data_IF_490270425662
#
_entry.id   IF_490270425662
#
_cell.length_a   1.000
_cell.length_b   1.000
_cell.length_c   1.000
_cell.angle_alpha   90.00
_cell.angle_beta   90.00
_cell.angle_gamma   90.00
#
_symmetry.space_group_name_H-M   'P 1'
#
loop_
_entity.id
_entity.type
_entity.pdbx_description
1 polymer ?
#
# COMPACT_ATOMS: atom_id res chain seq x y z
N UNK A 1 -2.96 -8.90 -9.72
CA UNK A 1 -2.02 -9.87 -10.84
C UNK A 1 -0.61 -9.29 -10.25
N UNK A 2 -0.28 -8.29 -9.79
CA UNK A 2 1.11 -8.41 -8.76
C UNK A 2 1.43 -9.58 -7.77
N UNK A 3 -0.01 -10.51 -7.14
CA UNK A 3 0.31 -11.24 -6.64
C UNK A 3 0.86 -12.54 -7.17
N UNK A 4 0.82 -12.78 -8.40
CA UNK A 4 1.26 -13.48 -9.24
C UNK A 4 2.53 -13.93 -9.60
N UNK A 5 2.86 -12.86 -10.15
CA UNK A 5 4.43 -12.92 -10.20
C UNK A 5 5.43 -12.57 -8.71
N UNK A 6 4.60 -12.18 -7.62
CA UNK A 6 5.33 -11.75 -6.37
C UNK A 6 5.66 -13.01 -5.72
N UNK A 7 4.10 -13.89 -5.20
CA UNK A 7 4.85 -14.94 -4.82
C UNK A 7 5.51 -16.08 -4.93
N UNK A 8 5.34 -16.43 -6.52
CA UNK A 8 6.30 -17.88 -6.85
C UNK A 8 8.06 -16.73 -7.02
N UNK A 9 8.26 -15.44 -7.23
CA UNK A 9 9.60 -14.97 -6.88
C UNK A 9 9.66 -15.14 -5.21
N UNK A 10 8.69 -14.64 -4.40
CA UNK A 10 8.91 -14.33 -2.90
C UNK A 10 9.85 -16.22 -2.46
N UNK A 11 8.93 -17.14 -3.03
CA UNK A 11 9.26 -18.75 -2.43
C UNK A 11 10.73 -18.84 -3.22
N UNK A 12 11.17 -18.47 -4.08
CA UNK A 12 12.66 -18.78 -4.77
C UNK A 12 13.75 -17.46 -4.34
N UNK A 13 13.59 -16.59 -3.83
CA UNK A 13 13.70 -15.23 -3.66
C UNK A 13 14.50 -14.43 -2.24
N UNK A 14 12.74 -15.56 -1.51
CA UNK A 14 12.69 -14.22 -0.34
C UNK A 14 11.63 -12.97 -0.31
N UNK A 15 11.01 -12.89 0.64
CA UNK A 15 9.57 -11.76 0.59
C UNK A 15 10.74 -10.34 0.34
N UNK A 16 11.83 -10.33 1.53
CA UNK A 16 12.16 -8.79 1.77
C UNK A 16 13.48 -8.80 0.06
N UNK A 17 13.77 -9.49 -0.30
CA UNK A 17 14.81 -9.32 -1.50
C UNK A 17 13.99 -8.53 -2.58
N UNK A 18 12.69 -9.38 -2.57
CA UNK A 18 11.70 -9.41 -3.94
C UNK A 18 11.19 -8.06 -3.90
N UNK A 19 10.99 -7.48 -2.93
CA UNK A 19 10.37 -6.49 -2.57
C UNK A 19 11.58 -4.92 -2.36
N UNK A 20 12.42 -5.13 -1.91
CA UNK A 20 13.37 -4.28 -2.03
C UNK A 20 13.78 -3.89 -3.77
N UNK A 21 13.98 -5.24 -4.04
CA UNK A 21 14.31 -4.88 -6.23
C UNK A 21 13.42 -4.46 -6.83
N UNK A 22 11.97 -4.73 -6.15
CA UNK A 22 10.43 -3.50 -6.79
C UNK A 22 10.83 -2.40 -6.55
N UNK A 23 11.14 -2.15 -4.96
CA UNK A 23 11.35 -0.46 -4.33
C UNK A 23 12.27 0.33 -5.27
N UNK A 24 13.30 -0.65 -5.64
CA UNK A 24 14.20 0.31 -6.51
C UNK A 24 14.07 0.35 -7.74
N UNK A 25 13.11 -0.71 -8.67
CA UNK A 25 13.15 -0.60 -9.97
C UNK A 25 11.63 0.77 -10.02
N UNK A 26 10.91 0.70 -8.92
CA UNK A 26 9.81 1.84 -8.78
C UNK A 26 10.47 3.28 -8.49
N UNK A 27 11.45 3.57 -7.83
CA UNK A 27 12.30 4.75 -7.51
C UNK A 27 12.73 4.99 -8.50
N UNK A 28 14.00 4.17 -9.34
CA UNK A 28 14.31 4.75 -11.25
C UNK A 28 13.60 5.03 -11.98
N UNK A 29 12.06 4.36 -11.88
CA UNK A 29 10.95 4.76 -12.45
C UNK A 29 10.66 6.28 -12.53
N UNK A 30 10.04 6.33 -10.89
CA UNK A 30 10.21 7.71 -10.61
C UNK A 30 10.80 8.61 -10.84
N UNK A 31 12.05 8.29 -10.90
CA UNK A 31 13.21 9.23 -10.48
C UNK A 31 13.37 10.56 -11.40
N UNK A 32 12.95 10.21 -12.88
CA UNK A 32 12.73 11.33 -14.19
C UNK A 32 11.81 12.40 -13.43
N UNK A 33 10.39 12.24 -13.05
CA UNK A 33 9.50 13.06 -12.38
C UNK A 33 9.98 13.80 -10.82
N UNK A 34 10.96 12.91 -10.13
CA UNK A 34 11.33 13.48 -8.84
C UNK A 34 12.39 14.16 -9.24
N UNK A 35 13.35 14.43 -10.47
CA UNK A 35 14.56 15.27 -11.14
C UNK A 35 13.57 16.67 -11.30
N UNK A 36 12.24 16.56 -12.29
CA UNK A 36 11.89 17.98 -12.80
C UNK A 36 11.08 18.36 -11.41
N UNK A 37 10.19 17.86 -10.23
CA UNK A 37 9.91 18.35 -9.14
C UNK A 37 11.03 18.92 -8.55
N UNK A 38 11.84 18.41 -8.37
CA UNK A 38 13.23 19.03 -7.77
C UNK A 38 13.72 20.49 -7.89
N UNK A 39 13.39 20.91 -9.24
CA UNK A 39 13.81 21.87 -10.24
C UNK A 39 12.85 23.14 -9.61
N UNK A 40 11.85 22.75 -8.97
CA UNK A 40 10.60 23.32 -8.64
C UNK A 40 10.23 23.34 -7.19
N UNK A 41 11.06 23.07 -6.24
CA UNK A 41 10.93 22.77 -5.25
C UNK A 41 11.72 22.94 -4.51
N UNK A 42 11.68 23.82 -3.01
CA UNK A 42 12.56 24.62 -1.96
C UNK A 42 13.23 23.63 -1.07
N UNK A 43 14.26 23.41 -0.80
CA UNK A 43 14.70 22.36 0.41
C UNK A 43 13.83 23.06 1.73
N UNK A 44 13.05 22.06 2.41
CA UNK A 44 12.53 22.79 3.64
C UNK A 44 12.56 21.10 4.55
N UNK A 45 13.24 21.20 5.74
CA UNK A 45 13.88 19.39 6.64
C UNK A 45 12.24 19.12 6.98
N UNK A 46 11.08 19.84 7.34
CA UNK A 46 9.76 19.26 7.53
C UNK A 46 9.18 18.32 6.41
N UNK A 47 9.00 18.63 5.27
CA UNK A 47 8.79 17.68 4.00
C UNK A 47 9.50 17.13 3.84
N UNK A 48 11.17 16.79 3.90
CA UNK A 48 11.85 15.85 4.02
C UNK A 48 11.51 14.48 5.28
N UNK A 49 11.14 15.39 6.66
CA UNK A 49 10.86 14.24 6.98
C UNK A 49 9.67 13.47 7.08
N UNK A 50 8.93 14.39 6.45
CA UNK A 50 7.37 13.87 6.31
C UNK A 50 7.44 12.82 5.47
N UNK A 51 7.78 12.96 4.04
CA UNK A 51 8.48 12.19 3.25
C UNK A 51 9.18 10.58 3.72
N UNK A 52 9.92 10.91 4.22
CA UNK A 52 11.02 9.95 4.62
C UNK A 52 10.07 8.84 5.42
N UNK A 53 9.34 9.47 6.67
CA UNK A 53 8.39 8.32 7.54
C UNK A 53 7.72 8.03 6.36
N UNK A 54 6.67 8.55 5.92
CA UNK A 54 6.14 8.04 4.62
C UNK A 54 6.39 6.85 4.08
N UNK A 55 7.71 7.06 3.11
CA UNK A 55 8.13 6.35 2.61
C UNK A 55 9.04 4.94 3.47
N UNK A 56 9.34 4.80 4.60
CA UNK A 56 10.14 3.86 5.70
C UNK A 56 8.53 3.54 5.55
N UNK A 57 7.61 3.94 6.73
CA UNK A 57 6.65 3.19 7.77
C UNK A 57 5.38 2.44 6.88
N UNK A 58 5.54 4.24 5.65
CA UNK A 58 3.81 3.36 5.16
C UNK A 58 4.29 2.48 4.17
N UNK A 59 5.55 2.85 3.14
CA UNK A 59 4.73 1.80 1.99
C UNK A 59 6.19 0.99 2.48
N UNK A 60 7.36 1.46 2.94
CA UNK A 60 8.97 0.08 3.16
C UNK A 60 8.09 -0.60 3.75
N UNK A 61 8.00 -0.96 5.56
CA UNK A 61 7.82 -1.41 6.21
C UNK A 61 6.30 -2.51 5.60
N UNK A 62 5.46 -1.90 5.62
CA UNK A 62 4.09 -1.88 4.83
C UNK A 62 4.12 -3.21 3.72
N UNK A 63 5.18 -2.85 2.74
CA UNK A 63 5.15 -3.84 1.73
C UNK A 63 5.89 -5.33 2.10
N UNK A 64 6.76 -4.97 3.09
CA UNK A 64 7.66 -5.81 3.57
C UNK A 64 6.53 -7.01 4.64
N UNK A 65 5.90 -6.24 5.21
CA UNK A 65 5.12 -7.16 5.87
C UNK A 65 3.86 -7.79 5.27
N UNK A 66 3.32 -6.67 4.15
CA UNK A 66 2.16 -7.59 3.24
C UNK A 66 2.93 -8.75 2.16
N UNK A 67 4.01 -8.45 1.93
CA UNK A 67 5.26 -9.55 1.46
C UNK A 67 5.42 -11.07 2.03
N UNK A 68 5.75 -10.77 3.21
CA UNK A 68 5.82 -11.98 4.32
C UNK A 68 4.39 -12.49 4.45
N UNK A 69 3.44 -11.56 4.67
CA UNK A 69 2.24 -12.09 4.57
C UNK A 69 1.75 -13.44 3.58
N UNK A 70 1.89 -12.94 2.56
CA UNK A 70 1.70 -13.14 1.02
C UNK A 70 2.55 -14.46 0.93
N UNK A 71 3.83 -14.84 1.61
CA UNK A 71 4.31 -15.81 1.26
C UNK A 71 4.06 -17.01 2.27
N UNK A 72 3.62 -16.52 3.20
CA UNK A 72 2.94 -17.34 4.12
C UNK A 72 1.44 -17.97 4.02
N UNK A 73 0.28 -17.38 3.74
CA UNK A 73 -0.94 -17.89 3.66
C UNK A 73 -1.47 -17.81 1.89
N UNK A 74 -0.30 -17.58 0.84
CA UNK A 74 -0.85 -17.25 0.10
C UNK A 74 -1.40 -16.21 -0.79
N UNK A 75 -1.10 -16.01 -2.13
CA UNK A 75 -1.84 -14.75 -2.53
C UNK A 75 -3.70 -14.43 -2.42
N UNK A 76 -4.05 -15.20 -2.64
CA UNK A 76 -5.61 -15.15 -2.54
C UNK A 76 -6.10 -14.92 -1.20
N UNK A 77 -5.60 -15.49 0.03
CA UNK A 77 -5.81 -14.95 1.31
C UNK A 77 -5.18 -13.66 1.82
N UNK A 78 -4.06 -13.47 1.49
CA UNK A 78 -3.63 -12.63 2.10
C UNK A 78 -4.27 -11.15 1.48
N UNK A 79 -4.66 -11.35 -0.10
CA UNK A 79 -5.20 -10.27 -0.39
C UNK A 79 -6.53 -9.43 -0.16
N UNK A 80 -6.85 -10.23 0.99
CA UNK A 80 -8.28 -9.69 1.87
C UNK A 80 -7.91 -8.32 2.90
N UNK A 81 -6.61 -8.35 3.02
CA UNK A 81 -5.63 -7.13 3.53
C UNK A 81 -6.05 -6.29 2.84
N UNK A 82 -5.97 -6.09 1.54
CA UNK A 82 -6.24 -4.98 0.82
C UNK A 82 -8.09 -4.17 0.95
N UNK A 83 -8.90 -5.06 1.38
CA UNK A 83 -9.89 -4.58 1.89
C UNK A 83 -10.33 -4.08 3.13
N UNK A 84 -8.91 -3.55 4.28
CA UNK A 84 -9.03 -3.17 4.82
C UNK A 84 -8.20 -1.77 4.61
N UNK A 85 -7.86 -1.40 3.84
CA UNK A 85 -6.98 -0.12 3.50
C UNK A 85 -7.93 0.96 3.36
N UNK A 86 -9.43 0.77 3.21
CA UNK A 86 -10.39 1.92 2.88
C UNK A 86 -10.46 1.97 4.57
N UNK A 87 -10.90 1.23 5.40
CA UNK A 87 -11.31 1.05 6.35
C UNK A 87 -10.51 1.76 7.45
N UNK A 88 -9.46 1.59 7.57
CA UNK A 88 -8.10 2.03 8.10
C UNK A 88 -7.69 3.52 7.70
N UNK A 89 -8.03 4.13 6.21
CA UNK A 89 -8.01 5.20 5.43
C UNK A 89 -8.80 6.24 5.93
N UNK A 90 -9.98 5.39 6.44
CA UNK A 90 -11.17 6.79 6.69
C UNK A 90 -11.18 6.73 8.24
N UNK A 91 -10.04 5.52 9.38
CA UNK A 91 -10.45 6.24 10.42
C UNK A 91 -9.22 6.71 11.11
N UNK A 92 -8.01 6.83 10.13
CA UNK A 92 -6.75 7.80 10.23
C UNK A 92 -7.07 9.20 9.66
N UNK A 93 -7.97 9.49 8.34
CA UNK A 93 -8.27 10.88 8.53
C UNK A 93 -9.26 11.36 9.22
N UNK A 94 -10.17 10.66 10.00
CA UNK A 94 -11.25 11.62 10.99
C UNK A 94 -10.02 11.31 12.57
N UNK A 95 -9.69 10.75 12.67
CA UNK A 95 -8.98 10.71 13.80
C UNK A 95 -7.30 11.96 13.59
N UNK A 96 -6.59 11.20 12.55
CA UNK A 96 -6.04 12.64 12.68
C UNK A 96 -6.03 13.70 11.78
N UNK A 97 -6.88 13.86 10.98
CA UNK A 97 -7.21 14.84 10.53
C UNK A 97 -9.06 15.63 10.45
N UNK A 98 -9.38 14.80 11.43
CA UNK A 98 -10.41 15.74 12.24
C UNK A 98 -11.68 15.99 10.50
N UNK A 99 -11.21 15.07 9.60
CA UNK A 99 -12.34 14.57 8.66
C UNK A 99 -13.48 14.80 8.75
N UNK A 100 -14.66 15.67 8.32
CA UNK A 100 -16.34 15.13 8.75
C UNK A 100 -16.38 14.04 7.93
N UNK A 101 -16.84 12.92 8.00
CA UNK A 101 -17.30 11.92 6.96
C UNK A 101 -18.55 12.00 6.55
N UNK A 102 -18.80 12.40 5.25
CA UNK A 102 -20.17 12.14 4.65
C UNK A 102 -20.16 11.33 4.75
N UNK A 103 -21.93 11.33 3.95
CA UNK A 103 -22.48 10.05 3.98
C UNK A 103 -21.97 9.43 2.72
N UNK A 104 -21.83 10.22 1.54
CA UNK A 104 -20.98 9.37 1.02
C UNK A 104 -19.78 8.24 0.47
N UNK A 105 -18.98 9.08 1.75
CA UNK A 105 -17.72 8.26 2.32
C UNK A 105 -18.67 6.93 3.01
N UNK A 106 -19.36 6.96 3.98
CA UNK A 106 -19.88 5.91 4.13
C UNK A 106 -20.13 4.95 3.18
N UNK A 107 -21.38 5.05 2.50
CA UNK A 107 -22.03 4.51 1.38
C UNK A 107 -20.90 3.97 0.73
N UNK A 108 -19.68 4.28 0.18
CA UNK A 108 -18.40 4.11 -0.70
C UNK A 108 -18.01 3.05 -0.32
N UNK A 109 -17.77 3.23 1.14
CA UNK A 109 -16.75 2.11 2.35
C UNK A 109 -18.03 1.00 2.44
N UNK A 110 -18.88 1.03 2.88
CA UNK A 110 -20.10 0.06 2.93
C UNK A 110 -19.85 -1.13 1.64
N UNK A 111 -20.00 -0.15 0.64
CA UNK A 111 -20.02 -0.93 -1.02
C UNK A 111 -18.64 -1.50 -1.36
N UNK A 112 -17.36 -0.84 -0.49
CA UNK A 112 -16.26 -1.84 -0.83
C UNK A 112 -16.59 -3.14 -0.35
N UNK A 113 -16.88 -3.13 1.56
CA UNK A 113 -16.77 -3.79 2.13
C UNK A 113 -17.86 -5.25 1.13
N UNK A 114 -18.62 -4.94 0.75
CA UNK A 114 -19.33 -5.58 0.76
C UNK A 114 -19.22 -6.46 -1.17
N UNK A 115 -18.23 -5.39 -1.44
CA UNK A 115 -17.83 -6.29 -2.73
C UNK A 115 -16.51 -7.27 -2.63
N UNK A 116 -16.32 -6.72 -1.80
CA UNK A 116 -15.14 -7.79 -0.99
C UNK A 116 -15.76 -9.00 -0.17
N UNK A 117 -16.72 -8.80 0.05
CA UNK A 117 -16.81 -10.29 0.68
C UNK A 117 -17.79 -11.00 -0.56
N UNK A 118 -18.67 -10.11 -1.06
CA UNK A 118 -18.55 -11.45 -2.25
C UNK A 118 -17.56 -11.86 -2.80
N UNK A 119 -16.72 -10.95 -3.27
CA UNK A 119 -15.45 -11.94 -3.90
C UNK A 119 -14.77 -12.79 -3.17
N UNK A 120 -14.40 -12.83 -1.76
CA UNK A 120 -14.16 -13.50 -1.00
C UNK A 120 -14.47 -14.55 -1.17
N UNK A 121 -16.26 -15.18 -0.96
CA UNK A 121 -16.76 -15.96 -1.24
C UNK A 121 -17.10 -17.05 -2.28
N UNK A 122 -16.66 -15.99 -3.51
CA UNK A 122 -16.42 -16.95 -4.97
C UNK A 122 -15.73 -17.94 -5.15
N UNK A 123 -14.70 -17.13 -4.35
CA UNK A 123 -12.87 -18.22 -4.57
C UNK A 123 -13.02 -19.46 -2.84
N UNK A 124 -14.16 -19.81 -2.64
CA UNK A 124 -14.26 -21.15 -1.72
C UNK A 124 -14.86 -22.18 -2.71
#
# INVERSE_FOLDING_TARGET
FAGNLMVPLQHRYGALAVIWRAQLVGMVLTAPYGIVGVTESTLAWRPVGAVFLLGTLGTGVAFVLAGTLFGRVGASRGSIIAYLIPVVALALGVVLRDEHVEAIAVAGLSLAIVGAWLTSRAGR
#
